data_IF_982117514592
#
_entry.id   IF_982117514592
#
_cell.length_a   1.000
_cell.length_b   1.000
_cell.length_c   1.000
_cell.angle_alpha   90.00
_cell.angle_beta   90.00
_cell.angle_gamma   90.00
#
_symmetry.space_group_name_H-M   'P 1'
#
loop_
_entity.id
_entity.type
_entity.pdbx_description
1 polymer ?
#
# COMPACT_ATOMS: atom_id res chain seq x y z
N UNK A 1 28.27 -30.46 34.68
CA UNK A 1 28.27 -29.05 34.27
C UNK A 1 28.93 -28.77 33.09
N UNK A 2 29.60 -29.17 32.29
CA UNK A 2 30.11 -29.16 30.99
C UNK A 2 29.12 -29.38 30.09
N UNK A 3 28.02 -30.25 30.57
CA UNK A 3 26.40 -30.13 29.22
C UNK A 3 25.85 -29.46 29.27
N UNK A 4 25.96 -28.27 29.66
CA UNK A 4 25.10 -27.33 30.43
C UNK A 4 25.65 -26.09 29.07
N UNK A 5 27.06 -26.14 29.34
CA UNK A 5 27.81 -24.84 28.67
C UNK A 5 27.57 -25.02 27.17
N UNK A 6 27.38 -26.26 27.22
CA UNK A 6 27.73 -27.01 25.53
C UNK A 6 26.30 -26.91 24.74
N UNK A 7 24.94 -27.07 25.56
CA UNK A 7 23.69 -27.11 24.87
C UNK A 7 23.08 -25.29 25.03
N UNK A 8 23.86 -24.67 26.17
CA UNK A 8 23.74 -23.17 25.50
C UNK A 8 24.46 -22.73 24.61
N UNK A 9 25.45 -23.18 24.05
CA UNK A 9 26.94 -22.67 23.07
C UNK A 9 25.85 -22.77 21.67
N UNK A 10 25.60 -24.02 21.38
CA UNK A 10 24.67 -24.45 20.48
C UNK A 10 23.14 -23.86 20.01
N UNK A 11 22.81 -23.15 20.93
CA UNK A 11 21.70 -22.57 21.26
C UNK A 11 21.98 -21.31 20.61
N UNK A 12 22.81 -21.24 21.52
CA UNK A 12 23.09 -19.06 20.88
C UNK A 12 23.74 -19.20 19.25
N UNK A 13 24.46 -20.50 18.89
CA UNK A 13 24.61 -20.57 17.82
C UNK A 13 23.37 -21.01 17.03
N UNK A 14 22.69 -21.47 16.69
CA UNK A 14 21.51 -21.88 16.07
C UNK A 14 20.71 -20.44 15.94
N UNK A 15 20.55 -19.79 17.45
CA UNK A 15 20.15 -18.41 16.90
C UNK A 15 20.65 -17.29 15.55
N UNK A 16 21.86 -17.52 16.11
CA UNK A 16 22.73 -16.55 15.39
C UNK A 16 22.40 -16.81 14.12
N UNK A 17 22.59 -18.38 13.34
CA UNK A 17 22.31 -18.58 11.99
C UNK A 17 20.68 -18.30 11.28
N UNK A 18 20.18 -18.51 12.51
CA UNK A 18 18.89 -18.14 12.08
C UNK A 18 18.29 -16.82 11.71
N UNK A 19 18.77 -16.05 12.66
CA UNK A 19 18.61 -14.12 12.51
C UNK A 19 19.71 -13.88 11.32
N UNK A 20 20.94 -14.87 10.91
CA UNK A 20 21.62 -14.34 9.10
C UNK A 20 20.71 -14.68 8.28
N UNK A 21 20.07 -15.99 8.09
CA UNK A 21 19.19 -16.53 7.33
C UNK A 21 17.62 -15.66 6.96
N UNK A 22 17.28 -15.60 8.28
CA UNK A 22 16.10 -14.19 8.12
C UNK A 22 16.33 -12.79 7.45
N UNK A 23 18.01 -12.27 7.86
CA UNK A 23 17.90 -11.25 7.58
C UNK A 23 18.74 -11.29 5.94
N UNK A 24 19.43 -12.46 5.61
CA UNK A 24 19.87 -12.80 3.85
C UNK A 24 18.65 -12.54 3.13
N UNK A 25 17.07 -13.68 3.50
CA UNK A 25 16.11 -13.59 3.10
C UNK A 25 14.94 -12.23 2.76
N UNK A 26 15.23 -11.36 3.55
CA UNK A 26 14.66 -9.92 3.89
C UNK A 26 15.53 -9.48 2.88
N UNK A 27 16.73 -9.18 2.74
CA UNK A 27 17.82 -8.38 1.53
C UNK A 27 17.45 -8.95 0.29
N UNK A 28 17.22 -10.49 0.45
CA UNK A 28 17.07 -11.02 -0.67
C UNK A 28 15.39 -10.71 -1.60
N UNK A 29 14.41 -10.31 -1.33
CA UNK A 29 13.55 -10.13 -1.18
C UNK A 29 13.25 -8.83 -1.43
N UNK A 30 14.26 -7.90 -0.57
CA UNK A 30 14.12 -6.45 -0.73
C UNK A 30 15.00 -6.09 -2.24
N UNK A 31 16.07 -6.97 -2.33
CA UNK A 31 16.67 -6.69 -3.45
C UNK A 31 16.33 -7.44 -5.43
N UNK A 32 15.49 -8.10 -5.19
CA UNK A 32 15.72 -8.96 -6.08
C UNK A 32 14.40 -8.37 -6.60
N UNK A 33 12.95 -8.94 -5.71
CA UNK A 33 11.99 -8.37 -6.17
C UNK A 33 11.47 -6.90 -6.57
N UNK A 34 12.50 -6.04 -5.92
CA UNK A 34 12.81 -4.57 -5.99
C UNK A 34 13.03 -4.04 -6.91
N UNK A 35 13.92 -4.70 -7.69
CA UNK A 35 14.74 -4.29 -9.02
C UNK A 35 13.84 -4.23 -9.89
N UNK A 36 12.93 -5.91 -10.37
CA UNK A 36 11.95 -5.97 -11.30
C UNK A 36 10.62 -5.15 -11.14
N UNK A 37 10.02 -4.82 -9.60
CA UNK A 37 9.12 -4.38 -9.02
C UNK A 37 9.12 -2.78 -9.47
N UNK A 38 10.28 -2.14 -8.72
CA UNK A 38 10.46 -0.83 -8.96
C UNK A 38 10.47 -0.47 -10.38
N UNK A 39 10.99 -0.42 -11.19
CA UNK A 39 10.42 -0.60 -12.43
C UNK A 39 9.10 -0.45 -13.16
N UNK A 40 8.55 -1.79 -13.13
CA UNK A 40 7.00 -1.32 -13.23
C UNK A 40 5.90 -1.07 -12.12
N UNK A 41 6.47 -0.59 -10.56
CA UNK A 41 5.86 0.36 -10.14
C UNK A 41 5.70 2.04 -9.73
N UNK A 42 6.99 2.02 -10.68
CA UNK A 42 7.36 3.49 -10.31
C UNK A 42 6.68 4.27 -12.25
N UNK A 43 5.97 3.13 -12.67
CA UNK A 43 5.25 3.75 -13.60
C UNK A 43 4.77 5.09 -13.91
N UNK A 44 4.78 5.83 -14.84
CA UNK A 44 4.11 7.65 -14.94
C UNK A 44 2.27 7.08 -14.67
N UNK A 45 1.95 6.05 -15.82
CA UNK A 45 0.78 5.74 -15.71
C UNK A 45 -0.39 5.10 -14.52
N UNK A 46 0.82 4.53 -13.27
CA UNK A 46 -0.26 4.15 -12.29
C UNK A 46 0.20 5.22 -11.73
N UNK A 47 0.80 6.36 -11.09
CA UNK A 47 1.41 7.71 -10.18
C UNK A 47 0.44 8.64 -10.69
N UNK A 48 0.30 8.51 -12.21
CA UNK A 48 -1.02 9.40 -12.66
C UNK A 48 -2.29 9.11 -12.09
N UNK A 49 -2.61 8.01 -12.08
CA UNK A 49 -3.70 7.29 -11.92
C UNK A 49 -3.94 7.67 -10.33
N UNK A 50 -3.14 7.41 -9.62
CA UNK A 50 -3.34 7.55 -8.37
C UNK A 50 -3.75 9.24 -7.88
N UNK A 51 -3.12 9.87 -8.88
CA UNK A 51 -3.09 11.51 -8.60
C UNK A 51 -4.52 11.92 -9.25
N UNK A 52 -4.70 11.27 -10.15
CA UNK A 52 -6.40 11.53 -10.59
C UNK A 52 -7.57 11.02 -9.82
N UNK A 53 -7.38 9.70 -8.99
CA UNK A 53 -8.14 9.06 -7.96
C UNK A 53 -8.35 10.21 -6.69
N UNK A 54 -7.13 10.81 -6.37
CA UNK A 54 -6.97 11.99 -4.95
C UNK A 54 -8.03 13.37 -5.83
N UNK A 55 -7.87 13.53 -6.92
CA UNK A 55 -8.51 14.74 -7.31
C UNK A 55 -10.15 14.66 -7.62
N UNK A 56 -10.18 13.42 -7.98
CA UNK A 56 -11.64 13.10 -7.85
C UNK A 56 -12.62 12.79 -6.60
N UNK A 57 -11.50 12.41 -5.43
CA UNK A 57 -11.99 12.40 -4.49
C UNK A 57 -12.08 13.34 -3.50
N UNK A 58 -11.22 14.10 -3.98
CA UNK A 58 -11.55 15.84 -3.79
C UNK A 58 -10.04 16.00 -3.14
N UNK A 59 -8.97 14.92 -2.76
CA UNK A 59 -7.65 15.73 -2.48
C UNK A 59 -6.86 14.49 -2.30
N UNK A 60 -5.47 14.57 -2.41
CA UNK A 60 -4.29 13.37 -1.88
C UNK A 60 -5.27 12.77 0.01
N UNK A 61 -5.12 13.58 0.29
CA UNK A 61 -5.59 13.42 1.78
C UNK A 61 -6.84 12.09 2.19
N UNK A 62 -7.98 12.69 0.86
CA UNK A 62 -9.41 11.93 0.89
C UNK A 62 -8.89 10.45 0.09
N UNK A 63 -8.12 10.87 -0.46
CA UNK A 63 -7.52 9.12 -1.16
C UNK A 63 -6.69 8.10 -0.50
N UNK A 64 -6.05 9.12 0.33
CA UNK A 64 -5.00 8.51 1.16
C UNK A 64 -5.79 7.51 2.56
N UNK A 65 -6.77 8.37 3.59
CA UNK A 65 -7.56 8.05 3.99
C UNK A 65 -9.03 6.77 3.55
N UNK A 66 -8.98 7.13 2.39
CA UNK A 66 -9.89 5.96 1.64
C UNK A 66 -9.13 4.86 1.83
N UNK A 67 -8.21 4.42 0.81
CA UNK A 67 -7.04 3.54 0.95
C UNK A 67 -6.79 3.12 1.94
N UNK A 68 -6.65 3.53 3.60
CA UNK A 68 -6.25 3.45 4.76
C UNK A 68 -4.58 3.71 4.59
N UNK A 69 -4.45 4.42 4.18
CA UNK A 69 -2.54 4.37 4.35
C UNK A 69 -2.74 6.33 4.86
N UNK A 70 -1.25 6.49 5.30
CA UNK A 70 -0.81 7.70 6.11
C UNK A 70 -0.87 8.33 4.68
N UNK A 71 -0.96 10.14 4.53
CA UNK A 71 -1.08 10.66 3.70
C UNK A 71 0.79 10.60 3.36
N UNK A 72 1.65 10.49 3.99
CA UNK A 72 2.91 10.61 3.59
C UNK A 72 3.33 9.30 2.94
N UNK A 73 3.15 8.06 2.85
CA UNK A 73 2.88 7.26 2.15
C UNK A 73 1.90 6.99 0.76
N UNK A 74 1.48 7.91 0.74
CA UNK A 74 0.42 7.89 -0.94
C UNK A 74 1.45 9.16 -1.57
N UNK A 75 2.33 9.95 -0.40
CA UNK A 75 3.30 11.12 -1.21
C UNK A 75 4.24 10.29 -1.94
N UNK A 76 4.67 9.77 -1.22
CA UNK A 76 6.20 8.61 -1.50
C UNK A 76 5.36 8.34 -2.63
N UNK A 77 4.16 7.32 -3.28
CA UNK A 77 3.92 6.75 -3.81
C UNK A 77 3.74 7.74 -4.96
N UNK A 78 3.59 8.93 -5.50
CA UNK A 78 2.94 9.89 -6.27
C UNK A 78 4.34 10.52 -6.63
N UNK A 79 5.24 10.61 -5.48
CA UNK A 79 6.56 11.01 -6.13
C UNK A 79 7.60 10.42 -6.50
N UNK A 80 7.18 8.79 -7.03
CA UNK A 80 8.35 8.09 -7.70
C UNK A 80 9.24 7.70 -6.23
N UNK A 81 9.00 8.14 -4.71
CA UNK A 81 10.06 7.33 -3.67
C UNK A 81 9.97 6.16 -3.41
N UNK A 82 8.40 5.73 -3.66
CA UNK A 82 7.97 4.47 -3.75
C UNK A 82 7.24 4.07 -4.74
N UNK A 83 7.51 2.57 -5.23
CA UNK A 83 6.24 1.91 -6.40
C UNK A 83 4.80 2.35 -6.71
N UNK A 84 4.04 2.34 -7.02
CA UNK A 84 2.51 1.96 -6.82
C UNK A 84 1.92 0.55 -7.52
N UNK A 85 1.81 0.08 -6.18
CA UNK A 85 1.34 -1.76 -6.42
C UNK A 85 -0.03 -1.92 -7.16
N UNK A 86 0.11 -3.01 -7.49
CA UNK A 86 -1.42 -3.80 -8.23
C UNK A 86 -2.54 -3.28 -6.67
N UNK A 87 -1.96 -3.51 -5.82
CA UNK A 87 -3.06 -3.59 -4.67
C UNK A 87 -3.20 -1.82 -4.34
N UNK A 88 -2.61 -1.12 -4.25
CA UNK A 88 -2.56 0.41 -4.40
C UNK A 88 -3.50 0.63 -5.40
N UNK A 89 -3.57 0.16 -6.46
CA UNK A 89 -4.87 0.62 -7.61
C UNK A 89 -5.58 -0.01 -7.75
N UNK A 90 -6.13 -1.13 -6.83
CA UNK A 90 -6.91 -1.74 -6.53
C UNK A 90 -8.06 -1.21 -5.19
N UNK A 91 -7.06 -0.49 -3.95
CA UNK A 91 -7.84 -0.19 -3.37
C UNK A 91 -8.34 1.29 -3.31
N UNK A 92 -7.37 2.56 -4.00
CA UNK A 92 -7.81 3.47 -4.98
C UNK A 92 -9.30 3.29 -6.33
N UNK A 93 -9.46 2.56 -6.94
CA UNK A 93 -10.54 1.68 -7.53
C UNK A 93 -11.54 1.37 -6.57
N UNK A 94 -11.46 0.83 -5.49
CA UNK A 94 -12.27 0.60 -4.96
C UNK A 94 -12.80 1.83 -3.96
N UNK A 95 -12.09 2.85 -3.68
CA UNK A 95 -12.50 3.74 -3.06
C UNK A 95 -13.61 5.10 -3.99
N UNK A 96 -13.25 4.61 -4.89
CA UNK A 96 -13.60 5.49 -5.89
C UNK A 96 -15.17 5.04 -6.49
N UNK A 97 -15.10 3.92 -6.45
CA UNK A 97 -16.64 3.03 -6.77
C UNK A 97 -17.47 3.42 -5.48
N UNK A 98 -16.83 3.26 -4.18
CA UNK A 98 -17.36 3.67 -2.99
C UNK A 98 -17.62 5.16 -3.18
N UNK A 99 -17.15 5.99 -3.70
CA UNK A 99 -17.94 7.36 -3.70
C UNK A 99 -18.79 7.62 -4.77
N UNK A 100 -18.89 7.04 -5.75
CA UNK A 100 -19.57 6.51 -6.86
C UNK A 100 -21.11 6.33 -6.67
N UNK A 101 -20.73 5.26 -5.70
CA UNK A 101 -22.36 4.92 -5.30
C UNK A 101 -22.69 5.60 -4.21
N UNK A 102 -22.47 6.43 -2.99
CA UNK A 102 -22.72 7.91 -2.49
C UNK A 102 -23.24 8.95 -3.75
N UNK A 103 -22.55 9.11 -4.30
CA UNK A 103 -22.86 10.17 -5.39
C UNK A 103 -24.03 10.11 -6.18
N UNK A 104 -24.41 8.46 -6.40
CA UNK A 104 -25.41 8.14 -7.40
C UNK A 104 -26.33 8.34 -5.99
N UNK A 105 -26.36 7.55 -4.96
CA UNK A 105 -27.37 7.58 -4.01
C UNK A 105 -28.29 9.13 -3.50
N UNK A 106 -26.92 9.67 -3.27
CA UNK A 106 -27.86 11.06 -2.79
C UNK A 106 -27.83 11.98 -4.48
N UNK A 107 -27.75 12.02 -5.53
CA UNK A 107 -28.03 12.46 -6.70
C UNK A 107 -29.97 11.79 -6.80
N UNK A 108 -29.93 10.54 -6.77
CA UNK A 108 -31.65 10.14 -6.64
C UNK A 108 -32.82 10.74 -5.47
N UNK A 109 -31.78 11.01 -4.30
CA UNK A 109 -32.57 11.80 -3.07
C UNK A 109 -32.72 13.41 -3.78
N UNK A 110 -31.42 13.79 -4.06
CA UNK A 110 -31.96 15.35 -4.94
C UNK A 110 -33.10 15.51 -6.22
N UNK A 111 -33.45 14.16 -6.80
CA UNK A 111 -34.58 14.01 -7.53
C UNK A 111 -35.51 13.91 -7.18
N UNK A 112 -35.75 13.30 -5.96
CA UNK A 112 -36.96 12.61 -5.27
C UNK A 112 -37.26 14.41 -4.50
N UNK A 113 -36.91 14.99 -3.76
CA UNK A 113 -36.54 16.58 -3.42
C UNK A 113 -37.06 17.25 -4.26
N UNK A 114 -36.65 17.30 -5.73
CA UNK A 114 -37.28 18.31 -6.84
C UNK A 114 -38.49 17.78 -7.44
N UNK A 115 -38.71 16.64 -7.36
CA UNK A 115 -40.45 15.65 -7.93
C UNK A 115 -41.83 17.07 -7.03
N UNK A 116 -42.43 17.47 -7.68
CA UNK A 116 -43.61 18.58 -7.20
C UNK A 116 -44.44 17.61 -6.35
N UNK A 117 -44.67 17.81 -5.27
CA UNK A 117 -46.19 16.99 -4.60
C UNK A 117 -47.32 16.94 -5.51
#
# INVERSE_FOLDING_TARGET
MAGLDAAMRARGDARRQQEAADEAKRKAAKRTPRAAHTTHLLSVPRMAGLMKAGALLGSAAALAEAMGIEPRSLRAKTSADRGVSCDDLRAAADALDARAALMVEHAAKLRAEATPA
#
